data_IF_305476743810
#
_entry.id   IF_305476743810
#
_cell.length_a   1.000
_cell.length_b   1.000
_cell.length_c   1.000
_cell.angle_alpha   90.00
_cell.angle_beta   90.00
_cell.angle_gamma   90.00
#
_symmetry.space_group_name_H-M   'P 1'
#
loop_
_entity.id
_entity.type
_entity.pdbx_description
1 polymer ?
#
# COMPACT_ATOMS: atom_id res chain seq x y z
N UNK A 1 4.03 -21.77 -11.86
CA UNK A 1 2.95 -20.42 -12.59
C UNK A 1 3.61 -19.56 -12.50
N UNK A 2 3.82 -18.78 -13.68
CA UNK A 2 4.86 -17.11 -13.36
C UNK A 2 4.35 -16.54 -12.83
N UNK A 3 4.76 -15.44 -12.27
CA UNK A 3 4.20 -13.97 -11.19
C UNK A 3 3.19 -13.72 -12.70
N UNK A 4 3.40 -13.28 -13.20
CA UNK A 4 2.44 -12.33 -14.67
C UNK A 4 1.33 -12.93 -14.85
N UNK A 5 1.73 -14.21 -15.14
CA UNK A 5 0.21 -14.85 -14.69
C UNK A 5 -0.60 -15.30 -13.83
N UNK A 6 -0.01 -14.60 -12.66
CA UNK A 6 -0.80 -14.78 -11.23
C UNK A 6 -1.47 -12.98 -11.28
N UNK A 7 -0.45 -12.46 -11.37
CA UNK A 7 -1.14 -11.24 -11.55
C UNK A 7 -2.17 -10.81 -12.78
N UNK A 8 -2.34 -11.48 -13.98
CA UNK A 8 -3.84 -11.48 -14.84
C UNK A 8 -4.49 -11.72 -13.88
N UNK A 9 -4.49 -12.97 -13.03
CA UNK A 9 -6.06 -14.17 -12.95
C UNK A 9 -6.18 -13.44 -11.24
N UNK A 10 -5.05 -12.38 -10.72
CA UNK A 10 -5.90 -11.39 -9.54
C UNK A 10 -6.60 -10.56 -10.05
N UNK A 11 -5.94 -9.78 -11.47
CA UNK A 11 -7.00 -8.65 -11.72
C UNK A 11 -8.01 -9.41 -12.72
N UNK A 12 -8.75 -10.38 -12.57
CA UNK A 12 -10.12 -10.74 -13.28
C UNK A 12 -11.02 -10.34 -12.42
N UNK A 13 -12.03 -9.57 -12.75
CA UNK A 13 -13.28 -8.65 -12.28
C UNK A 13 -14.20 -9.77 -12.03
N UNK A 14 -14.12 -11.18 -12.61
CA UNK A 14 -15.19 -12.43 -12.19
C UNK A 14 -14.56 -13.09 -11.52
N UNK A 15 -13.47 -13.28 -10.37
CA UNK A 15 -12.91 -13.78 -9.13
C UNK A 15 -12.82 -13.14 -8.09
N UNK A 16 -13.23 -13.34 -7.19
CA UNK A 16 -12.34 -12.76 -6.03
C UNK A 16 -11.66 -13.43 -5.28
N UNK A 17 -10.35 -12.51 -4.99
CA UNK A 17 -9.51 -12.97 -4.67
C UNK A 17 -9.74 -14.14 -2.96
N UNK A 18 -9.05 -14.74 -3.12
CA UNK A 18 -8.86 -15.51 -1.96
C UNK A 18 -7.35 -15.18 -0.94
N UNK A 19 -7.60 -15.14 0.60
CA UNK A 19 -6.68 -14.70 0.94
C UNK A 19 -5.38 -15.14 0.79
N UNK A 20 -5.43 -16.44 0.65
CA UNK A 20 -3.85 -16.99 0.13
C UNK A 20 -3.66 -16.57 -0.91
N UNK A 21 -4.35 -15.97 -1.69
CA UNK A 21 -3.87 -15.19 -3.00
C UNK A 21 -2.84 -14.14 -2.83
N UNK A 22 -4.11 -13.41 -1.62
CA UNK A 22 -3.45 -11.97 -1.08
C UNK A 22 -1.48 -12.42 -0.51
N UNK A 23 -1.34 -13.52 0.15
CA UNK A 23 0.02 -13.55 1.11
C UNK A 23 0.88 -13.68 -0.11
N UNK A 24 0.65 -14.40 -1.22
CA UNK A 24 1.69 -14.06 -2.32
C UNK A 24 2.40 -12.63 -3.08
N UNK A 25 1.30 -11.77 -2.47
CA UNK A 25 2.19 -10.22 -2.62
C UNK A 25 3.07 -10.06 -1.61
N UNK A 26 3.19 -10.93 -0.30
CA UNK A 26 4.14 -10.90 0.89
C UNK A 26 5.78 -10.73 0.26
N UNK A 27 5.78 -9.80 0.60
CA UNK A 27 7.62 -9.47 0.20
C UNK A 27 8.11 -9.75 -1.18
N UNK A 28 7.50 -8.86 -1.61
CA UNK A 28 7.96 -8.84 -3.17
C UNK A 28 9.04 -8.16 -3.29
N UNK A 29 9.69 -9.03 -4.25
CA UNK A 29 11.20 -8.42 -4.56
C UNK A 29 11.34 -7.34 -5.76
N UNK A 30 12.25 -6.45 -5.89
CA UNK A 30 11.89 -5.43 -6.94
C UNK A 30 11.81 -5.67 -8.20
N UNK A 31 11.69 -7.37 -8.96
CA UNK A 31 11.31 -7.04 -9.91
C UNK A 31 9.48 -7.87 -10.41
N UNK A 32 9.44 -8.13 -9.10
CA UNK A 32 8.04 -8.37 -9.18
C UNK A 32 7.08 -7.20 -8.72
N UNK A 33 7.81 -6.23 -8.00
CA UNK A 33 6.89 -4.79 -7.81
C UNK A 33 6.84 -4.15 -8.82
N UNK A 34 7.77 -3.86 -9.89
CA UNK A 34 7.91 -3.57 -11.07
C UNK A 34 6.61 -3.93 -11.80
N UNK A 35 6.41 -5.47 -12.33
CA UNK A 35 5.49 -6.07 -12.59
C UNK A 35 3.95 -6.02 -12.20
N UNK A 36 4.15 -5.99 -10.80
CA UNK A 36 2.71 -5.61 -9.98
C UNK A 36 2.08 -4.35 -10.63
N UNK A 37 3.34 -3.11 -10.09
CA UNK A 37 3.38 -1.55 -10.73
C UNK A 37 2.67 -1.61 -11.98
N UNK A 38 3.27 -1.86 -13.03
CA UNK A 38 2.32 -2.25 -14.43
C UNK A 38 1.33 -2.84 -14.14
N UNK A 39 0.78 -3.94 -13.97
CA UNK A 39 -0.44 -4.32 -13.37
C UNK A 39 -1.48 -3.58 -12.89
N UNK A 40 -0.95 -2.83 -11.46
CA UNK A 40 -2.31 -2.44 -10.87
C UNK A 40 -2.73 -0.93 -11.59
N UNK A 41 -2.26 -0.13 -12.52
CA UNK A 41 -2.40 0.60 -13.09
C UNK A 41 -3.98 -0.06 -14.29
N UNK A 42 -4.11 -0.94 -14.83
CA UNK A 42 -4.50 -1.71 -15.59
C UNK A 42 -5.81 -2.09 -14.48
N UNK A 43 -5.74 -2.79 -13.36
CA UNK A 43 -6.48 -3.06 -12.60
C UNK A 43 -7.91 -2.30 -12.23
N UNK A 44 -8.58 -2.72 -12.03
CA UNK A 44 -10.50 -2.13 -11.44
C UNK A 44 -10.15 -0.89 -10.71
N UNK A 45 -10.96 0.20 -10.13
CA UNK A 45 -10.52 0.58 -9.20
C UNK A 45 -10.99 -0.29 -8.07
N UNK A 46 -12.33 -0.89 -8.44
CA UNK A 46 -13.24 -1.70 -6.96
C UNK A 46 -12.20 -2.66 -6.54
N UNK A 47 -11.53 -3.18 -7.34
CA UNK A 47 -10.72 -4.39 -7.13
C UNK A 47 -8.69 -3.82 -6.34
N UNK A 48 -8.46 -2.61 -6.48
CA UNK A 48 -7.23 -2.05 -5.78
C UNK A 48 -8.09 -1.77 -4.82
N UNK A 49 -8.68 -0.92 -4.24
CA UNK A 49 -9.68 -1.04 -3.32
C UNK A 49 -10.02 -2.10 -2.32
N UNK A 50 -10.30 -3.19 -2.53
CA UNK A 50 -10.52 -4.43 -2.45
C UNK A 50 -8.65 -4.99 -1.50
N UNK A 51 -8.35 -5.20 -2.89
CA UNK A 51 -6.94 -5.81 -2.34
C UNK A 51 -6.50 -4.98 -1.28
N UNK A 52 -6.44 -3.52 -0.68
CA UNK A 52 -5.64 -2.89 -0.16
C UNK A 52 -5.99 -3.15 1.19
N UNK A 53 -7.81 -2.67 1.60
CA UNK A 53 -8.21 -3.64 2.88
C UNK A 53 -8.10 -4.93 3.23
N UNK A 54 -8.39 -5.97 2.21
CA UNK A 54 -7.45 -7.47 2.59
C UNK A 54 -6.54 -7.56 3.20
N UNK A 55 -5.10 -7.10 2.65
CA UNK A 55 -3.92 -6.85 3.14
C UNK A 55 -3.60 -6.06 4.07
N UNK A 56 -4.49 -4.84 4.59
CA UNK A 56 -4.61 -4.18 5.66
C UNK A 56 -4.86 -5.39 6.65
N UNK A 57 -6.51 -5.87 6.33
CA UNK A 57 -7.07 -6.81 7.53
C UNK A 57 -5.86 -8.02 7.99
N UNK A 58 -5.20 -8.40 7.06
CA UNK A 58 -3.82 -9.37 7.05
C UNK A 58 -3.35 -9.30 8.24
N UNK A 59 -2.26 -7.99 7.83
CA UNK A 59 -1.36 -7.45 9.11
C UNK A 59 -1.64 -7.20 9.82
N UNK A 60 -3.20 -6.52 10.08
CA UNK A 60 -4.10 -6.74 11.20
C UNK A 60 -3.53 -8.32 12.32
N UNK A 61 -4.03 -9.09 11.94
CA UNK A 61 -4.12 -10.62 11.97
C UNK A 61 -2.33 -11.12 12.05
N UNK A 62 -1.39 -10.62 11.53
CA UNK A 62 -0.54 -11.40 11.13
C UNK A 62 0.68 -10.30 10.72
N UNK A 63 0.93 -10.18 11.83
CA UNK A 63 2.08 -8.78 12.11
C UNK A 63 4.01 -9.21 11.37
N UNK A 64 4.06 -10.57 10.59
CA UNK A 64 4.71 -11.15 10.27
C UNK A 64 4.79 -10.92 8.42
N UNK A 65 3.99 -10.30 8.50
CA UNK A 65 3.41 -9.93 6.74
C UNK A 65 3.98 -8.62 6.27
N UNK A 66 4.52 -8.68 5.56
CA UNK A 66 5.42 -7.38 4.69
C UNK A 66 4.38 -7.04 3.26
N UNK A 67 3.55 -6.02 3.44
CA UNK A 67 3.13 -5.45 1.80
C UNK A 67 3.25 -4.37 1.51
N UNK A 68 4.68 -3.74 2.05
CA UNK A 68 5.07 -2.39 1.94
C UNK A 68 5.13 -2.28 0.29
N UNK A 69 6.18 -2.82 -0.35
CA UNK A 69 5.83 -2.49 -1.66
C UNK A 69 4.92 -2.07 -2.23
N UNK A 70 3.72 -2.87 -2.15
CA UNK A 70 2.07 -2.66 -2.61
C UNK A 70 1.81 -1.70 -2.17
N UNK A 71 1.92 -1.16 -0.88
CA UNK A 71 1.29 0.16 -0.25
C UNK A 71 1.95 1.47 -0.74
N UNK A 72 3.50 1.20 -1.06
CA UNK A 72 4.00 2.07 -1.70
C UNK A 72 3.74 2.67 -2.95
N UNK A 73 3.43 0.97 -3.66
CA UNK A 73 2.94 1.67 -5.34
C UNK A 73 1.40 2.28 -5.19
N UNK A 74 1.18 2.42 -4.39
CA UNK A 74 -0.57 2.49 -4.24
C UNK A 74 -0.65 3.80 -4.06
N UNK A 75 0.79 4.58 -2.98
CA UNK A 75 1.17 5.95 -2.84
C UNK A 75 0.53 6.77 -4.07
N UNK A 76 0.92 6.35 -4.76
CA UNK A 76 0.41 6.96 -6.44
C UNK A 76 -0.66 6.65 -7.00
N UNK A 77 -1.64 6.22 -6.36
CA UNK A 77 -3.00 6.10 -7.14
C UNK A 77 -3.59 7.27 -7.55
N UNK A 78 -4.73 7.18 -8.55
CA UNK A 78 -5.33 8.35 -9.06
C UNK A 78 -6.67 8.53 -7.78
N UNK A 79 -6.70 7.47 -7.35
CA UNK A 79 -8.33 7.35 -6.48
C UNK A 79 -7.60 7.38 -5.19
N UNK A 80 -8.19 9.15 -4.42
CA UNK A 80 -7.83 8.85 -2.74
C UNK A 80 -7.83 8.06 -1.95
N UNK A 81 -9.25 7.61 -2.30
CA UNK A 81 -9.26 6.15 -1.06
C UNK A 81 -8.10 5.12 -1.24
N UNK A 82 -7.92 4.60 -2.52
CA UNK A 82 -6.83 3.97 -2.51
C UNK A 82 -5.50 4.43 -1.75
N UNK A 83 -4.81 5.37 -2.12
CA UNK A 83 -4.38 6.50 -1.36
C UNK A 83 -4.36 6.58 0.07
N UNK A 84 -5.70 6.70 0.74
CA UNK A 84 -5.37 6.76 2.22
C UNK A 84 -5.50 5.31 2.55
N UNK A 85 -5.86 4.59 2.51
CA UNK A 85 -5.63 3.08 2.43
C UNK A 85 -3.91 2.58 2.76
N UNK A 86 -3.29 3.26 1.47
CA UNK A 86 -1.81 2.94 1.35
C UNK A 86 -0.98 3.72 2.37
N UNK A 87 -1.60 5.46 2.77
CA UNK A 87 -0.63 5.26 3.96
C UNK A 87 -0.99 4.53 5.14
N UNK A 88 -2.34 4.00 5.93
CA UNK A 88 -2.47 3.53 6.38
C UNK A 88 -1.81 2.00 6.76
N UNK A 89 -1.51 1.82 5.45
CA UNK A 89 -1.24 -0.04 5.35
C UNK A 89 0.47 -0.03 5.94
N UNK A 90 0.73 1.56 5.84
CA UNK A 90 2.41 1.73 6.01
C UNK A 90 2.33 1.97 7.76
N UNK A 91 1.62 1.97 8.55
CA UNK A 91 1.17 2.89 9.79
C UNK A 91 2.68 1.89 10.61
N UNK A 92 2.85 0.71 10.20
CA UNK A 92 4.31 0.37 11.02
C UNK A 92 5.25 0.37 10.26
N UNK A 93 5.63 1.00 8.96
CA UNK A 93 6.86 1.17 8.54
C UNK A 93 7.87 2.59 9.12
N UNK A 94 8.93 2.15 9.44
CA UNK A 94 9.54 3.04 10.20
C UNK A 94 10.75 3.75 9.81
N UNK A 95 11.39 3.08 8.25
CA UNK A 95 12.17 3.78 7.45
C UNK A 95 11.99 5.37 6.76
N UNK A 96 12.87 5.93 6.83
CA UNK A 96 12.88 7.30 6.64
C UNK A 96 12.61 7.51 5.47
N UNK A 97 12.74 6.94 4.24
CA UNK A 97 12.70 7.24 2.89
C UNK A 97 10.68 7.57 2.55
N UNK A 98 9.69 6.79 3.77
CA UNK A 98 8.44 7.33 3.64
C UNK A 98 7.83 8.35 3.91
N UNK A 99 8.66 9.20 5.08
CA UNK A 99 9.14 10.85 5.16
C UNK A 99 8.80 11.88 4.24
N UNK A 100 10.04 11.80 3.00
CA UNK A 100 9.42 12.94 1.84
C UNK A 100 8.10 12.48 0.95
N UNK A 101 8.10 10.91 1.21
CA UNK A 101 6.69 11.15 0.45
C UNK A 101 5.44 11.71 0.71
N UNK A 102 5.32 11.36 2.45
CA UNK A 102 4.44 11.91 3.24
C UNK A 102 4.03 13.14 3.00
N UNK A 103 5.48 14.17 3.39
CA UNK A 103 5.30 15.33 3.21
C UNK A 103 4.58 15.66 2.01
N UNK A 104 4.86 15.10 0.41
CA UNK A 104 4.55 15.29 -0.37
C UNK A 104 3.16 15.81 -0.64
N UNK A 105 2.64 14.25 0.19
CA UNK A 105 0.88 14.21 -0.09
C UNK A 105 0.49 15.03 0.98
N UNK A 106 0.90 15.26 2.30
CA UNK A 106 0.57 16.52 3.12
C UNK A 106 0.46 17.80 2.25
N UNK A 107 1.44 18.55 1.45
CA UNK A 107 1.46 19.47 0.93
C UNK A 107 0.32 19.68 -0.07
N UNK A 108 0.31 18.29 -1.03
CA UNK A 108 0.04 18.48 -2.44
C UNK A 108 -1.02 17.93 -2.67
N UNK A 109 -1.53 16.60 -2.09
CA UNK A 109 -2.74 15.85 -2.17
C UNK A 109 -3.66 16.87 -2.66
N UNK A 110 -4.62 16.44 -3.79
CA UNK A 110 -5.99 17.03 -4.08
C UNK A 110 -6.73 16.78 -2.67
N UNK A 111 -7.06 15.85 -2.43
CA UNK A 111 -7.92 15.35 -1.63
C UNK A 111 -7.71 15.50 0.39
N UNK A 112 -8.79 15.69 1.22
CA UNK A 112 -8.27 16.87 2.02
C UNK A 112 -8.14 15.35 3.51
N UNK A 113 -9.07 14.44 3.06
CA UNK A 113 -8.40 13.03 3.81
C UNK A 113 -7.35 12.68 3.89
N UNK A 114 -6.50 12.52 2.79
CA UNK A 114 -5.27 11.70 1.98
C UNK A 114 -4.47 12.91 2.68
N UNK A 115 -4.34 14.38 3.13
CA UNK A 115 -3.41 15.33 3.45
C UNK A 115 -3.67 15.05 5.30
N UNK A 116 -5.03 14.65 5.52
CA UNK A 116 -5.01 14.44 7.08
C UNK A 116 -4.08 13.26 7.31
N UNK A 117 -4.56 12.17 6.76
CA UNK A 117 -3.81 10.87 7.00
C UNK A 117 -2.51 10.88 6.86
N UNK A 118 -1.54 11.35 6.02
CA UNK A 118 -0.94 11.81 6.01
C UNK A 118 0.38 12.82 7.36
N UNK A 119 -0.48 13.53 7.40
CA UNK A 119 -0.29 14.40 9.17
C UNK A 119 -0.14 13.80 10.03
N UNK A 120 -1.20 13.00 10.39
CA UNK A 120 -1.17 11.90 11.15
C UNK A 120 -0.05 11.09 11.44
N UNK A 121 0.49 10.36 10.21
CA UNK A 121 1.35 9.98 9.79
C UNK A 121 2.54 10.19 10.24
N UNK A 122 3.54 11.07 9.72
CA UNK A 122 4.05 12.15 9.86
C UNK A 122 4.33 12.96 11.14
N UNK A 123 3.59 12.62 12.16
CA UNK A 123 3.19 12.61 13.61
C UNK A 123 4.42 12.18 14.30
N UNK A 124 4.28 10.63 13.80
CA UNK A 124 5.08 9.32 14.70
C UNK A 124 6.61 9.14 14.27
N UNK A 125 6.96 10.19 13.14
CA UNK A 125 8.25 10.14 13.16
C UNK A 125 8.49 11.07 13.69
N UNK A 126 7.99 12.68 14.47
CA UNK A 126 8.35 13.49 15.09
C UNK A 126 8.32 12.59 16.88
N UNK A 127 7.18 11.74 17.01
CA UNK A 127 7.48 11.18 18.36
C UNK A 127 8.33 10.27 18.47
N UNK A 128 9.15 9.43 17.47
CA UNK A 128 10.08 8.47 18.03
C UNK A 128 11.57 9.73 17.41
N UNK A 129 11.79 10.67 16.69
CA UNK A 129 13.12 11.47 17.25
C UNK A 129 12.47 11.77 18.66
N UNK A 130 11.68 12.26 19.15
CA UNK A 130 11.84 12.86 20.76
C UNK A 130 12.53 11.85 21.73
N UNK A 131 11.89 10.48 21.49
CA UNK A 131 12.50 9.19 22.18
C UNK A 131 13.43 8.38 21.94
N UNK A 132 14.83 8.77 20.89
CA UNK A 132 15.54 8.48 20.27
C UNK A 132 17.00 9.42 20.63
N UNK A 133 16.74 9.94 21.87
CA UNK A 133 17.60 11.36 22.50
C UNK A 133 18.00 10.53 23.81
#
# INVERSE_FOLDING_TARGET
MSFEDYLRELADPAREPAVSKLTNLCAMRAGQASLFMHAWREMALALRQRLLQGLIDLIEDNVELNFDAVFFIALADRDAGVRLSAIRGLWEYEERDLIDVLLGLLRADPDAAVRAEAALALGRYVLQAEFET
#
